data_IF_904100250890
#
_entry.id   IF_904100250890
#
_cell.length_a   1.000
_cell.length_b   1.000
_cell.length_c   1.000
_cell.angle_alpha   90.00
_cell.angle_beta   90.00
_cell.angle_gamma   90.00
#
_symmetry.space_group_name_H-M   'P 1'
#
loop_
_entity.id
_entity.type
_entity.pdbx_description
1 polymer ?
#
# COMPACT_ATOMS: atom_id res chain seq x y z
N UNK A 1 -2.65 7.95 28.42
CA UNK A 1 -1.73 8.95 27.51
C UNK A 1 -1.98 8.34 26.11
N UNK A 2 -2.95 9.17 25.14
CA UNK A 2 -2.92 8.15 24.02
C UNK A 2 -3.05 8.98 22.92
N UNK A 3 -3.32 10.49 23.46
CA UNK A 3 -4.14 11.45 22.03
C UNK A 3 -2.93 12.22 21.36
N UNK A 4 -1.37 12.06 22.50
CA UNK A 4 -0.58 12.42 21.18
C UNK A 4 0.05 11.84 19.80
N UNK A 5 -0.09 10.10 19.96
CA UNK A 5 0.15 9.43 18.82
C UNK A 5 -0.42 9.14 17.26
N UNK A 6 -1.72 9.35 17.65
CA UNK A 6 -2.22 9.54 16.25
C UNK A 6 -1.66 10.56 15.25
N UNK A 7 -1.54 11.27 15.89
CA UNK A 7 -0.72 12.62 15.16
C UNK A 7 0.91 12.38 14.08
N UNK A 8 1.38 11.51 14.46
CA UNK A 8 2.67 11.19 14.37
C UNK A 8 2.63 11.16 12.81
N UNK A 9 3.34 11.85 12.16
CA UNK A 9 3.97 11.85 10.41
C UNK A 9 3.99 10.19 9.96
N UNK A 10 4.28 9.48 10.13
CA UNK A 10 3.81 8.02 9.85
C UNK A 10 2.65 7.85 9.39
N UNK A 11 1.79 7.93 11.10
CA UNK A 11 0.32 7.73 10.80
C UNK A 11 -0.58 8.28 10.01
N UNK A 12 -0.27 9.51 9.75
CA UNK A 12 -0.56 10.77 8.65
C UNK A 12 -0.48 10.18 7.25
N UNK A 13 0.56 9.48 6.90
CA UNK A 13 0.77 8.66 5.45
C UNK A 13 0.27 7.70 5.38
N UNK A 14 0.26 6.33 6.25
CA UNK A 14 -0.70 5.36 5.92
C UNK A 14 -2.56 5.68 5.96
N UNK A 15 -2.94 7.07 6.77
CA UNK A 15 -4.03 7.55 6.11
C UNK A 15 -3.99 7.76 4.53
N UNK A 16 -3.16 8.40 4.12
CA UNK A 16 -3.18 8.74 2.81
C UNK A 16 -2.79 7.38 1.64
N UNK A 17 -1.97 6.43 2.37
CA UNK A 17 -2.10 5.35 1.39
C UNK A 17 -3.10 4.37 1.16
N UNK A 18 -4.68 4.55 2.52
CA UNK A 18 -5.67 4.17 2.61
C UNK A 18 -6.70 4.71 1.25
N UNK A 19 -6.56 6.22 1.50
CA UNK A 19 -7.29 6.51 0.46
C UNK A 19 -6.57 6.17 -0.93
N UNK A 20 -5.33 6.46 -1.55
CA UNK A 20 -4.94 5.47 -2.08
C UNK A 20 -5.42 4.09 -3.05
N UNK A 21 -5.62 3.18 -1.60
CA UNK A 21 -5.78 1.94 -2.25
C UNK A 21 -7.14 2.12 -2.42
N UNK A 22 -7.73 2.41 -1.88
CA UNK A 22 -9.56 3.06 -2.35
C UNK A 22 -9.70 3.57 -3.10
N UNK A 23 -9.08 4.25 -3.88
CA UNK A 23 -8.78 5.02 -5.29
C UNK A 23 -8.64 3.69 -6.29
N UNK A 24 -7.54 3.15 -6.02
CA UNK A 24 -6.97 2.14 -7.17
C UNK A 24 -8.01 1.23 -7.01
N UNK A 25 -8.11 0.24 -6.05
CA UNK A 25 -9.22 -0.20 -5.96
C UNK A 25 -10.44 0.21 -7.05
N UNK A 26 -11.16 1.07 -6.89
CA UNK A 26 -12.13 1.41 -7.53
C UNK A 26 -11.88 1.66 -8.94
N UNK A 27 -10.42 2.25 -9.44
CA UNK A 27 -10.43 2.38 -10.74
C UNK A 27 -9.70 1.31 -11.59
N UNK A 28 -9.40 0.09 -11.07
CA UNK A 28 -8.60 -1.14 -11.53
C UNK A 28 -9.56 -1.66 -12.68
N UNK A 29 -11.12 -1.73 -12.69
CA UNK A 29 -11.92 -2.38 -13.16
C UNK A 29 -12.20 -1.19 -14.40
N UNK A 30 -11.99 -0.03 -14.70
CA UNK A 30 -12.77 0.60 -15.54
C UNK A 30 -11.07 1.07 -16.04
N UNK A 31 -10.22 1.25 -15.47
CA UNK A 31 -8.96 1.42 -15.95
C UNK A 31 -7.98 1.54 -15.18
N UNK A 32 -7.18 0.12 -15.81
CA UNK A 32 -6.16 -0.79 -15.38
C UNK A 32 -4.69 0.05 -15.66
N UNK A 33 -4.64 0.89 -15.98
CA UNK A 33 -3.54 1.68 -16.24
C UNK A 33 -3.02 2.63 -15.32
N UNK A 34 -4.47 3.22 -14.94
CA UNK A 34 -4.28 4.30 -13.63
C UNK A 34 -4.13 3.52 -12.61
N UNK A 35 -4.64 2.25 -12.38
CA UNK A 35 -4.92 1.88 -10.78
C UNK A 35 -3.00 1.27 -10.83
N UNK A 36 -2.28 1.03 -11.93
CA UNK A 36 -1.23 0.85 -12.24
C UNK A 36 -0.01 1.72 -11.73
N UNK A 37 -0.41 3.13 -12.33
CA UNK A 37 0.16 4.21 -11.64
C UNK A 37 -0.01 4.50 -10.36
N UNK A 38 -1.18 4.60 -9.52
CA UNK A 38 -1.65 4.71 -8.41
C UNK A 38 -1.24 3.91 -7.95
N UNK A 39 -0.87 2.68 -7.89
CA UNK A 39 -0.05 1.62 -7.50
C UNK A 39 1.93 1.97 -7.20
N UNK A 40 2.27 2.03 -8.18
CA UNK A 40 3.65 2.34 -7.82
C UNK A 40 4.30 3.81 -7.07
N UNK A 41 3.02 4.97 -7.07
CA UNK A 41 2.66 6.34 -6.13
C UNK A 41 2.79 5.45 -5.01
N UNK A 42 2.10 4.93 -5.07
CA UNK A 42 1.50 3.77 -3.28
C UNK A 42 2.67 3.41 -2.57
N UNK A 43 4.15 2.83 -3.26
CA UNK A 43 4.83 2.10 -3.03
C UNK A 43 5.94 3.23 -2.95
N UNK A 44 5.84 3.92 -3.48
CA UNK A 44 6.77 5.08 -3.43
C UNK A 44 6.95 5.72 -2.11
N UNK A 45 5.28 5.89 -1.49
CA UNK A 45 5.35 6.29 -0.35
C UNK A 45 5.43 5.63 0.50
N UNK A 46 5.15 4.34 0.41
CA UNK A 46 5.70 3.07 1.92
C UNK A 46 7.25 3.35 1.39
N UNK A 47 8.19 3.58 0.76
CA UNK A 47 9.49 3.83 1.13
C UNK A 47 9.57 5.06 1.69
N UNK A 48 9.38 5.99 1.29
CA UNK A 48 9.38 6.95 1.96
C UNK A 48 9.37 6.99 3.52
N UNK A 49 7.91 6.77 3.82
CA UNK A 49 7.14 7.07 5.38
C UNK A 49 8.31 6.00 6.67
N UNK A 50 8.58 5.15 5.72
CA UNK A 50 9.83 4.33 6.78
C UNK A 50 11.29 5.25 6.90
N UNK A 51 11.53 5.71 6.19
CA UNK A 51 12.52 6.27 5.91
C UNK A 51 12.40 7.47 7.35
N UNK A 52 11.15 8.17 7.16
CA UNK A 52 10.94 9.55 8.27
C UNK A 52 10.85 8.59 9.17
N UNK A 53 10.18 7.37 9.48
CA UNK A 53 9.67 7.07 10.59
C UNK A 53 10.86 6.60 11.89
N UNK A 54 11.88 6.37 10.98
CA UNK A 54 13.18 5.92 11.65
C UNK A 54 13.94 7.19 11.93
N UNK A 55 13.82 8.17 10.98
CA UNK A 55 14.54 9.51 11.34
C UNK A 55 14.25 10.28 12.81
N UNK A 56 12.48 10.16 12.68
CA UNK A 56 12.10 10.69 13.94
C UNK A 56 11.71 9.57 15.01
N UNK A 57 12.59 8.64 15.21
CA UNK A 57 12.06 7.82 16.19
C UNK A 57 10.67 7.82 16.84
N UNK A 58 9.29 8.17 15.64
CA UNK A 58 8.02 8.12 15.89
C UNK A 58 7.31 6.72 15.72
N UNK A 59 7.65 5.80 16.44
CA UNK A 59 7.06 4.46 15.86
C UNK A 59 5.80 4.09 17.19
N UNK A 60 4.54 3.50 16.53
CA UNK A 60 3.30 3.51 17.02
C UNK A 60 2.87 2.26 16.68
N UNK A 61 2.39 1.39 17.95
CA UNK A 61 1.78 -0.06 17.52
C UNK A 61 0.50 -0.23 16.69
N UNK A 62 -0.15 0.94 17.00
CA UNK A 62 -1.50 1.05 15.71
C UNK A 62 -1.44 1.29 14.56
N UNK A 63 0.19 2.34 14.03
CA UNK A 63 0.40 2.25 12.95
C UNK A 63 1.34 1.20 12.64
N UNK A 64 1.82 0.51 13.44
CA UNK A 64 2.29 -0.92 12.56
C UNK A 64 1.77 -1.75 11.98
N UNK A 65 0.32 -1.87 12.90
CA UNK A 65 -0.14 -2.78 12.56
C UNK A 65 -1.23 -1.90 11.00
N UNK A 66 -1.43 -0.97 11.07
CA UNK A 66 -2.13 -0.16 10.06
C UNK A 66 -1.08 -0.69 8.66
N UNK A 67 0.01 -0.38 9.17
CA UNK A 67 1.17 -0.78 7.90
C UNK A 67 0.84 -2.09 7.57
N UNK A 68 1.27 -2.81 8.23
CA UNK A 68 0.84 -4.09 7.73
C UNK A 68 0.26 -4.79 6.94
N UNK A 69 -1.23 -4.19 7.42
CA UNK A 69 -2.69 -3.95 6.89
C UNK A 69 -2.49 -3.78 5.44
N UNK A 70 -2.09 -2.26 5.48
CA UNK A 70 -2.32 -2.00 4.80
C UNK A 70 -1.09 -2.37 3.00
N UNK A 71 0.16 -3.14 3.70
CA UNK A 71 1.25 -3.63 2.79
C UNK A 71 0.74 -5.12 1.69
N UNK A 72 -0.14 -5.71 2.96
CA UNK A 72 -1.04 -7.01 2.85
C UNK A 72 -2.40 -6.30 1.30
N UNK A 73 -2.71 -5.43 1.61
CA UNK A 73 -3.67 -4.50 0.40
C UNK A 73 -3.51 -4.57 -0.87
N UNK A 74 -2.27 -3.55 -0.36
CA UNK A 74 -1.59 -3.37 -1.75
C UNK A 74 -0.45 -4.55 -2.75
N UNK A 75 -0.13 -5.03 -1.77
CA UNK A 75 0.44 -6.40 -2.35
C UNK A 75 -0.54 -7.63 -3.37
N UNK A 76 -1.93 -7.05 -2.50
CA UNK A 76 -2.93 -8.49 -3.56
C UNK A 76 -3.33 -7.59 -4.78
N UNK A 77 -3.32 -6.47 -4.25
CA UNK A 77 -4.03 -5.35 -5.34
C UNK A 77 -3.10 -4.92 -6.53
N UNK A 78 -2.02 -4.91 -6.34
CA UNK A 78 -0.54 -5.08 -7.54
C UNK A 78 -1.26 -6.64 -7.99
N UNK A 79 -0.80 -7.12 -7.62
CA UNK A 79 -1.38 -8.42 -8.42
C UNK A 79 -2.28 -8.78 -8.98
N UNK A 80 -3.41 -7.93 -8.58
CA UNK A 80 -4.63 -8.40 -9.65
C UNK A 80 -4.36 -7.32 -10.67
N UNK A 81 -3.92 -6.56 -10.46
CA UNK A 81 -3.89 -5.50 -11.40
C UNK A 81 -2.24 -6.10 -12.80
N UNK A 82 -1.76 -6.67 -12.22
CA UNK A 82 -0.10 -7.77 -12.98
C UNK A 82 -1.13 -8.60 -13.50
N UNK A 83 -2.33 -9.43 -13.17
CA UNK A 83 -2.99 -10.80 -13.85
C UNK A 83 -4.19 -9.97 -15.00
N UNK A 84 -4.71 -8.66 -14.64
CA UNK A 84 -5.44 -7.91 -15.60
C UNK A 84 -4.66 -7.39 -16.86
N UNK A 85 -3.37 -7.44 -17.04
CA UNK A 85 -2.46 -6.97 -17.65
C UNK A 85 -1.70 -8.08 -18.72
N UNK A 86 -1.21 -9.08 -17.64
CA UNK A 86 -0.48 -10.22 -18.13
C UNK A 86 -1.46 -11.66 -18.13
N UNK A 87 -2.72 -11.93 -19.30
CA UNK A 87 -3.52 -12.55 -18.59
C UNK A 87 -3.18 -14.24 -18.95
N UNK A 88 -1.78 -14.38 -19.67
CA UNK A 88 -1.07 -15.47 -19.72
C UNK A 88 -0.19 -15.86 -18.57
N UNK A 89 0.12 -15.18 -18.00
CA UNK A 89 1.73 -15.30 -16.85
C UNK A 89 0.97 -15.25 -15.50
N UNK A 90 -0.62 -14.94 -15.44
CA UNK A 90 -1.19 -14.89 -13.70
C UNK A 90 -0.63 -16.19 -13.17
N UNK A 91 -0.46 -17.83 -13.60
CA UNK A 91 -0.14 -18.68 -12.62
C UNK A 91 1.64 -18.52 -12.38
N UNK A 92 2.33 -17.67 -12.57
CA UNK A 92 3.81 -17.05 -12.29
C UNK A 92 3.61 -15.95 -11.02
N UNK A 93 2.52 -15.27 -11.09
CA UNK A 93 2.23 -14.22 -10.52
C UNK A 93 1.79 -14.54 -8.90
N UNK A 94 0.77 -15.69 -9.10
CA UNK A 94 0.06 -16.67 -8.15
C UNK A 94 0.93 -17.30 -7.44
N UNK A 95 1.76 -18.44 -8.31
CA UNK A 95 3.39 -19.02 -7.18
C UNK A 95 3.67 -17.67 -6.57
N UNK A 96 4.24 -16.63 -6.66
CA UNK A 96 5.15 -15.56 -6.11
C UNK A 96 4.26 -14.84 -4.87
N UNK A 97 3.16 -15.13 -5.07
CA UNK A 97 1.73 -14.86 -3.67
C UNK A 97 2.20 -15.90 -2.21
N UNK A 98 1.94 -17.08 -2.32
CA UNK A 98 1.99 -18.34 -2.26
C UNK A 98 3.36 -18.22 -1.56
N UNK A 99 4.37 -17.92 -2.27
CA UNK A 99 5.83 -18.35 -1.23
C UNK A 99 6.23 -17.21 -0.35
#
# INVERSE_FOLDING_TARGET
>A
MISGTIYYVPNLMNYARVIIIIFMLAKMRTRPFIAFILCLISGMINWYDGTIARSLDQTSRFGHIMDMSLDRLTNSAQMVTLALFYPNYWLFFFQRFVS
#
